data_IF_805841868821
#
_entry.id   IF_805841868821
#
_cell.length_a   1.000
_cell.length_b   1.000
_cell.length_c   1.000
_cell.angle_alpha   90.00
_cell.angle_beta   90.00
_cell.angle_gamma   90.00
#
_symmetry.space_group_name_H-M   'P 1'
#
loop_
_entity.id
_entity.type
_entity.pdbx_description
1 polymer ?
#
# COMPACT_ATOMS: atom_id res chain seq x y z
N UNK A 1 -4.92 -23.98 -7.22
CA UNK A 1 -5.61 -23.43 -5.99
C UNK A 1 -6.23 -21.64 -6.27
N UNK A 2 -7.48 -21.58 -5.88
CA UNK A 2 -8.16 -20.64 -5.79
C UNK A 2 -7.31 -19.03 -5.60
N UNK A 3 -7.40 -18.91 -4.08
CA UNK A 3 -6.69 -17.96 -3.38
C UNK A 3 -5.13 -17.43 -3.93
N UNK A 4 -4.21 -18.40 -4.51
CA UNK A 4 -3.11 -18.07 -5.17
C UNK A 4 -3.16 -16.68 -6.14
N UNK A 5 -3.66 -16.41 -6.90
CA UNK A 5 -4.20 -15.59 -7.85
C UNK A 5 -4.03 -14.40 -6.83
N UNK A 6 -4.80 -13.78 -5.97
CA UNK A 6 -5.49 -12.74 -5.42
C UNK A 6 -3.92 -12.38 -5.09
N UNK A 7 -3.43 -13.54 -3.84
CA UNK A 7 -2.19 -13.05 -3.23
C UNK A 7 -1.05 -13.16 -3.64
N UNK A 8 -1.10 -13.27 -5.00
CA UNK A 8 -0.03 -13.32 -6.12
C UNK A 8 -0.25 -11.51 -5.66
N UNK A 9 -0.81 -10.73 -6.22
CA UNK A 9 -1.08 -9.64 -6.96
C UNK A 9 -1.14 -8.66 -5.61
N UNK A 10 -1.64 -9.10 -4.53
CA UNK A 10 -1.51 -8.42 -3.09
C UNK A 10 0.10 -8.44 -2.72
N UNK A 11 0.74 -9.71 -3.21
CA UNK A 11 1.87 -9.20 -3.02
C UNK A 11 2.97 -8.55 -3.36
N UNK A 12 2.65 -8.68 -5.16
CA UNK A 12 3.27 -7.75 -6.13
C UNK A 12 3.26 -5.89 -5.25
N UNK A 13 1.77 -5.76 -5.10
CA UNK A 13 1.46 -4.44 -4.66
C UNK A 13 2.78 -4.34 -3.31
N UNK A 14 2.40 -5.35 -2.11
CA UNK A 14 3.43 -4.73 -1.41
C UNK A 14 4.87 -5.09 -1.86
N UNK A 15 5.46 -5.63 -2.94
CA UNK A 15 6.95 -5.52 -2.61
C UNK A 15 6.87 -3.91 -3.68
N UNK A 16 6.27 -3.28 -4.43
CA UNK A 16 5.74 -2.04 -4.99
C UNK A 16 5.78 -1.12 -3.95
N UNK A 17 5.39 -0.85 -3.29
CA UNK A 17 5.36 -0.22 -1.71
C UNK A 17 6.76 -0.17 -0.99
N UNK A 18 6.92 -1.17 -0.88
CA UNK A 18 7.94 -1.44 -0.05
C UNK A 18 9.27 -0.74 -0.91
N UNK A 19 9.24 -1.19 -2.00
CA UNK A 19 10.70 -0.12 -2.81
C UNK A 19 9.96 1.51 -2.81
N UNK A 20 8.94 1.59 -2.94
CA UNK A 20 8.46 3.19 -3.50
C UNK A 20 9.12 3.78 -2.00
N UNK A 21 9.16 2.91 -0.55
CA UNK A 21 9.31 3.49 0.39
C UNK A 21 10.96 3.85 1.02
N UNK A 22 11.02 2.38 -0.12
CA UNK A 22 12.69 2.56 0.14
C UNK A 22 13.74 3.37 -0.38
N UNK A 23 12.96 3.78 -1.69
CA UNK A 23 13.45 5.18 -2.32
C UNK A 23 13.21 6.70 -1.84
N UNK A 24 11.97 6.62 -1.77
CA UNK A 24 11.79 8.11 -1.11
C UNK A 24 12.35 8.10 0.03
N UNK A 25 12.99 7.29 1.08
CA UNK A 25 13.14 7.93 2.69
C UNK A 25 14.59 6.98 3.25
N UNK A 26 14.74 6.72 1.86
CA UNK A 26 16.51 6.03 1.64
C UNK A 26 16.59 5.09 3.17
N UNK A 27 15.28 4.15 2.87
CA UNK A 27 15.47 2.72 3.92
C UNK A 27 15.79 1.63 3.34
N UNK A 28 16.20 0.81 4.62
CA UNK A 28 16.81 -0.55 3.88
C UNK A 28 15.25 -1.33 3.59
N UNK A 29 15.57 -2.17 3.07
CA UNK A 29 14.41 -3.19 2.47
C UNK A 29 13.31 -3.48 4.14
N UNK A 30 13.94 -3.70 4.77
CA UNK A 30 13.14 -4.55 6.35
C UNK A 30 12.90 -3.10 7.09
N UNK A 31 13.45 -1.79 6.93
CA UNK A 31 12.74 -0.94 7.12
C UNK A 31 11.93 -0.48 6.70
N UNK A 32 11.64 -0.52 5.30
CA UNK A 32 10.80 -0.05 4.26
C UNK A 32 8.72 -1.02 4.56
N UNK A 33 9.80 -2.15 5.02
CA UNK A 33 8.71 -3.35 4.93
C UNK A 33 7.80 -3.40 5.92
N UNK A 34 8.72 -2.90 7.29
CA UNK A 34 8.20 -2.57 8.80
C UNK A 34 7.36 -1.24 8.58
N UNK A 35 8.11 -0.43 7.85
CA UNK A 35 6.97 0.85 7.52
C UNK A 35 5.45 0.63 6.98
N UNK A 36 5.94 0.21 5.87
CA UNK A 36 4.77 -0.19 5.68
C UNK A 36 3.47 -0.78 6.22
N UNK A 37 3.83 -2.46 6.72
CA UNK A 37 2.85 -3.02 7.67
C UNK A 37 2.12 -2.18 8.90
N UNK A 38 2.78 -1.27 9.03
CA UNK A 38 1.75 -0.26 9.91
C UNK A 38 1.15 0.93 9.48
N UNK A 39 0.74 0.69 8.47
CA UNK A 39 0.19 1.90 7.92
C UNK A 39 -1.15 1.31 7.64
N UNK A 40 -2.29 1.92 7.81
CA UNK A 40 -3.87 1.36 7.53
C UNK A 40 -4.16 1.24 6.38
N UNK A 41 -3.36 1.55 5.26
CA UNK A 41 -3.21 1.41 3.24
C UNK A 41 -2.77 -0.08 3.47
N UNK A 42 -2.13 -0.64 4.24
CA UNK A 42 -1.86 -2.21 4.25
C UNK A 42 -2.60 -2.93 4.61
N UNK A 43 -3.28 -2.36 5.62
CA UNK A 43 -4.47 -3.43 6.72
C UNK A 43 -5.42 -3.36 4.92
N UNK A 44 -5.75 -2.15 4.60
CA UNK A 44 -6.66 -1.93 3.49
C UNK A 44 -6.41 -2.79 2.29
N UNK A 45 -5.33 -2.59 1.89
CA UNK A 45 -4.66 -3.47 0.49
C UNK A 45 -4.98 -5.32 0.85
N UNK A 46 -4.92 -5.47 1.94
CA UNK A 46 -4.57 -6.91 2.23
C UNK A 46 -6.38 -7.48 2.32
N UNK A 47 -6.95 -6.31 2.59
CA UNK A 47 -8.45 -6.96 2.64
C UNK A 47 -9.03 -7.28 1.22
N UNK A 48 -9.40 -8.21 1.35
CA UNK A 48 -10.06 -8.15 -0.37
C UNK A 48 -11.04 -7.55 -0.86
N UNK A 49 -12.03 -7.34 0.41
CA UNK A 49 -13.02 -6.37 -0.20
C UNK A 49 -13.13 -4.75 -0.47
N UNK A 50 -11.78 -4.34 0.04
CA UNK A 50 -11.83 -3.08 -0.70
C UNK A 50 -11.23 -2.99 -2.27
N UNK A 51 -10.84 -3.87 -2.51
CA UNK A 51 -10.10 -4.01 -3.62
C UNK A 51 -9.26 -3.35 -4.59
N UNK A 52 -8.55 -2.97 -3.33
CA UNK A 52 -7.40 -2.05 -3.61
C UNK A 52 -6.02 -2.53 -4.39
N UNK A 53 -6.38 -3.77 -4.20
CA UNK A 53 -5.08 -4.63 -4.95
C UNK A 53 -5.33 -4.82 -6.28
N UNK A 54 -6.22 -4.01 -6.92
CA UNK A 54 -6.56 -3.79 -8.62
C UNK A 54 -6.32 -2.40 -8.78
N UNK A 55 -5.67 -1.79 -7.91
CA UNK A 55 -5.24 -0.19 -8.52
C UNK A 55 -4.29 -0.05 -9.01
N UNK A 56 -3.47 0.86 -9.43
CA UNK A 56 -2.14 0.90 -10.15
C UNK A 56 -1.21 1.16 -8.92
N UNK A 57 -0.08 1.06 -9.42
CA UNK A 57 1.00 0.74 -8.06
C UNK A 57 1.58 2.64 -7.91
N UNK A 58 0.76 3.53 -8.95
CA UNK A 58 0.83 4.80 -9.23
C UNK A 58 -0.07 5.27 -8.03
N UNK A 59 -1.27 4.63 -8.01
CA UNK A 59 -2.62 4.79 -7.28
C UNK A 59 -1.71 4.82 -5.73
N UNK A 60 -1.65 3.98 -5.66
CA UNK A 60 -1.34 2.87 -4.20
C UNK A 60 -0.22 3.75 -3.39
N UNK A 61 1.10 4.39 -4.11
CA UNK A 61 2.24 5.08 -3.54
C UNK A 61 1.82 6.51 -3.14
N UNK A 62 0.57 6.70 -4.24
CA UNK A 62 0.17 8.54 -3.77
C UNK A 62 -0.31 7.89 -2.46
N UNK A 63 -1.35 7.04 -2.67
CA UNK A 63 -2.02 6.81 -1.44
C UNK A 63 -0.93 6.49 -0.11
N UNK A 64 -0.51 5.54 0.15
CA UNK A 64 0.41 5.54 0.63
C UNK A 64 1.53 6.91 1.49
N UNK A 65 1.58 7.97 0.34
CA UNK A 65 2.28 9.19 0.64
C UNK A 65 1.53 10.20 1.74
N UNK A 66 0.26 10.04 1.27
CA UNK A 66 -0.75 10.74 1.47
C UNK A 66 -0.88 10.30 2.99
N UNK A 67 -1.38 9.43 3.22
CA UNK A 67 -1.41 8.79 4.68
C UNK A 67 -0.26 8.95 5.49
N UNK A 68 1.32 8.74 4.84
CA UNK A 68 2.52 8.95 6.07
C UNK A 68 2.27 10.41 5.91
N UNK A 69 2.34 11.53 5.08
CA UNK A 69 2.56 12.68 5.80
C UNK A 69 1.57 13.60 6.28
N UNK A 70 0.30 13.05 5.93
CA UNK A 70 -0.64 13.53 6.21
C UNK A 70 -1.85 12.88 7.28
N UNK A 71 -2.08 11.84 7.50
CA UNK A 71 -2.40 10.62 8.11
C UNK A 71 -3.51 9.96 7.85
N UNK A 72 -4.36 9.20 8.83
CA UNK A 72 -5.05 8.11 8.09
C UNK A 72 -6.71 8.88 7.41
N UNK A 73 -7.14 10.29 7.82
CA UNK A 73 -8.37 10.97 7.48
C UNK A 73 -7.76 11.31 6.18
N UNK A 74 -6.34 11.92 5.59
CA UNK A 74 -6.53 12.51 4.65
C UNK A 74 -6.48 11.12 3.43
N UNK A 75 -5.53 10.10 3.86
CA UNK A 75 -5.84 8.58 3.16
C UNK A 75 -7.30 7.96 2.62
N UNK A 76 -8.07 8.27 3.78
CA UNK A 76 -9.82 8.15 3.44
C UNK A 76 -9.96 9.09 2.56
N UNK A 77 -9.76 10.55 2.18
CA UNK A 77 -10.51 11.06 1.56
C UNK A 77 -9.77 10.69 0.38
N UNK A 78 -8.87 10.51 0.05
CA UNK A 78 -8.42 10.26 -1.18
C UNK A 78 -8.60 8.56 -1.58
N UNK A 79 -8.85 7.74 -0.68
CA UNK A 79 -9.71 6.65 -1.37
C UNK A 79 -11.10 6.95 -1.84
N UNK A 80 -11.46 7.64 -1.15
CA UNK A 80 -13.45 8.12 -1.59
C UNK A 80 -13.31 8.94 -2.29
N UNK A 81 -12.45 9.60 -2.69
CA UNK A 81 -12.53 10.71 -3.60
C UNK A 81 -13.50 10.00 -5.02
N UNK A 82 -13.49 9.46 -5.69
CA UNK A 82 -14.43 8.67 -6.57
C UNK A 82 -15.85 9.10 -5.74
#
# INVERSE_FOLDING_TARGET
MQGGKMETVQGLCVVALTRHLMNKYLLAEDEAYAKLIDTELYSLLMDPETNLFLETNQYLCNACDMELEHGIGVLYEYINRE
#
